data_IF_423597690299
#
_entry.id   IF_423597690299
#
_cell.length_a   1.000
_cell.length_b   1.000
_cell.length_c   1.000
_cell.angle_alpha   90.00
_cell.angle_beta   90.00
_cell.angle_gamma   90.00
#
_symmetry.space_group_name_H-M   'P 1'
#
loop_
_entity.id
_entity.type
_entity.pdbx_description
1 polymer ?
#
# COMPACT_ATOMS: atom_id res chain seq x y z
N UNK A 1 0.05 -16.14 -10.82
CA UNK A 1 1.37 -15.04 -11.45
C UNK A 1 0.56 -13.41 -10.45
N UNK A 2 0.90 -13.22 -9.68
CA UNK A 2 0.87 -11.63 -8.89
C UNK A 2 0.31 -10.71 -9.69
N UNK A 3 0.32 -10.98 -10.76
CA UNK A 3 -0.14 -9.66 -11.42
C UNK A 3 -0.91 -9.65 -12.66
N UNK A 4 -2.22 -9.28 -12.84
CA UNK A 4 -2.70 -8.95 -13.66
C UNK A 4 -3.02 -7.86 -14.54
N UNK A 5 -3.59 -7.75 -15.65
CA UNK A 5 -4.23 -6.96 -16.27
C UNK A 5 -5.29 -6.84 -15.78
N UNK A 6 -5.24 -5.47 -16.10
CA UNK A 6 -7.13 -5.21 -16.33
C UNK A 6 -7.86 -4.34 -17.51
N UNK A 7 -8.52 -4.59 -18.22
CA UNK A 7 -8.72 -3.27 -19.75
C UNK A 7 -7.41 -3.45 -20.16
N UNK A 8 -6.18 -4.06 -20.25
CA UNK A 8 -5.28 -3.63 -21.00
C UNK A 8 -4.47 -2.81 -20.14
N UNK A 9 -4.80 -2.45 -18.98
CA UNK A 9 -3.30 -1.75 -17.87
C UNK A 9 -3.13 -2.77 -17.16
N UNK A 10 -1.86 -2.97 -17.09
CA UNK A 10 -0.80 -3.69 -16.58
C UNK A 10 -0.44 -2.80 -14.87
N UNK A 11 -0.33 -3.65 -13.99
CA UNK A 11 0.45 -2.58 -12.84
C UNK A 11 1.75 -2.75 -13.03
N UNK A 12 2.06 -1.58 -12.51
CA UNK A 12 3.49 -1.02 -12.45
C UNK A 12 4.47 -1.22 -11.40
N UNK A 13 6.00 -1.95 -11.50
CA UNK A 13 6.41 -1.90 -10.57
C UNK A 13 7.68 -1.20 -10.39
N UNK A 14 8.25 -0.60 -9.45
CA UNK A 14 9.53 -0.11 -9.29
C UNK A 14 10.66 -1.17 -8.96
N UNK A 15 11.65 -0.89 -9.42
CA UNK A 15 12.94 -1.51 -9.00
C UNK A 15 13.04 -2.66 -6.94
N UNK A 16 13.12 -3.32 -7.00
CA UNK A 16 13.49 -4.32 -5.98
C UNK A 16 11.93 -4.17 -5.09
N UNK A 17 10.74 -4.21 -5.33
CA UNK A 17 9.35 -4.42 -5.49
C UNK A 17 9.43 -5.87 -5.16
N UNK A 18 8.96 -6.27 -3.59
CA UNK A 18 8.54 -7.45 -3.59
C UNK A 18 7.26 -8.46 -3.39
N UNK A 19 6.92 -9.32 -3.87
CA UNK A 19 5.59 -9.77 -4.14
C UNK A 19 5.78 -10.93 -3.72
N UNK A 20 4.88 -11.67 -2.74
CA UNK A 20 4.40 -12.75 -2.19
C UNK A 20 3.94 -13.42 -3.14
N UNK A 21 4.40 -14.66 -3.20
CA UNK A 21 3.68 -15.59 -4.70
C UNK A 21 2.23 -15.52 -4.60
N UNK A 22 1.53 -15.56 -3.67
CA UNK A 22 0.02 -15.60 -3.61
C UNK A 22 -0.56 -13.84 -3.39
N UNK A 23 0.14 -12.54 -3.44
CA UNK A 23 -0.08 -11.61 -3.47
C UNK A 23 -0.82 -10.97 -5.11
N UNK A 24 -1.90 -10.43 -5.14
CA UNK A 24 -2.59 -10.08 -6.26
C UNK A 24 -2.56 -8.58 -6.58
N UNK A 25 -2.02 -8.11 -7.55
CA UNK A 25 -1.94 -6.51 -8.32
C UNK A 25 -3.10 -6.55 -9.94
N UNK A 26 -3.58 -5.85 -9.91
CA UNK A 26 -4.90 -5.61 -10.76
C UNK A 26 -5.30 -4.78 -11.26
N UNK A 27 -4.87 -4.35 -12.31
CA UNK A 27 -5.25 -3.27 -13.05
C UNK A 27 -3.80 -1.89 -13.21
N UNK A 28 -4.50 -0.88 -13.02
CA UNK A 28 -4.12 0.36 -12.53
C UNK A 28 -3.23 0.77 -11.20
N UNK A 29 -2.18 -0.11 -11.38
CA UNK A 29 -1.83 0.36 -9.99
C UNK A 29 -0.57 0.08 -10.41
N UNK A 30 0.84 1.66 -9.61
CA UNK A 30 1.54 1.96 -9.74
C UNK A 30 2.37 1.56 -8.55
N UNK A 31 3.57 1.07 -8.41
CA UNK A 31 4.62 0.95 -6.98
C UNK A 31 5.75 1.43 -6.71
N UNK A 32 6.33 2.28 -6.45
CA UNK A 32 7.37 2.55 -5.67
C UNK A 32 8.25 1.56 -5.20
N UNK A 33 9.70 1.77 -5.54
CA UNK A 33 10.93 0.86 -5.28
C UNK A 33 11.16 0.33 -3.87
N UNK A 34 11.43 -0.76 -3.83
CA UNK A 34 11.65 -1.14 -2.30
C UNK A 34 10.58 -1.27 -1.15
N UNK A 35 9.11 -1.37 -2.29
CA UNK A 35 7.94 -1.77 -1.50
C UNK A 35 7.45 -3.38 -0.92
N UNK A 36 6.55 -3.41 -0.72
CA UNK A 36 6.64 -4.93 -0.50
C UNK A 36 5.08 -5.73 -0.21
N UNK A 37 4.58 -6.46 -1.05
CA UNK A 37 3.29 -6.77 -0.59
C UNK A 37 3.41 -8.36 -0.12
N UNK A 38 2.85 -8.56 1.11
CA UNK A 38 3.10 -9.72 1.30
C UNK A 38 1.62 -10.91 1.19
N UNK A 39 1.91 -12.48 2.10
CA UNK A 39 1.12 -13.68 1.62
C UNK A 39 -0.26 -13.02 1.50
N UNK A 40 -1.43 -13.06 0.70
CA UNK A 40 -2.40 -13.19 0.48
C UNK A 40 -2.66 -11.40 0.58
N UNK A 41 -2.10 -10.18 0.05
CA UNK A 41 -2.77 -9.22 -0.21
C UNK A 41 -3.54 -8.82 -1.34
N UNK A 42 -3.86 -8.31 -1.78
CA UNK A 42 -4.30 -7.68 -2.69
C UNK A 42 -4.79 -6.71 -3.17
N UNK A 43 -4.45 -5.47 -3.95
CA UNK A 43 -4.31 -4.31 -5.02
C UNK A 43 -5.11 -4.28 -5.79
N UNK A 44 -6.36 -3.83 -6.26
CA UNK A 44 -7.32 -3.86 -7.06
C UNK A 44 -7.61 -2.41 -7.49
N UNK A 45 -6.40 -2.05 -8.60
CA UNK A 45 -7.54 -0.56 -9.63
C UNK A 45 -7.92 -0.99 -10.74
N UNK A 46 -9.35 -1.32 -10.90
CA UNK A 46 -9.84 -1.64 -12.10
C UNK A 46 -11.05 -0.88 -12.12
N UNK A 47 -11.57 0.34 -11.48
CA UNK A 47 -12.51 1.48 -11.47
C UNK A 47 -12.06 2.86 -10.62
N UNK A 48 -10.74 2.79 -10.68
CA UNK A 48 -9.64 3.37 -10.63
C UNK A 48 -8.38 3.27 -10.44
N UNK A 49 -7.44 4.42 -10.12
CA UNK A 49 -6.19 3.86 -9.67
C UNK A 49 -5.78 4.08 -8.03
N UNK A 50 -4.67 2.61 -8.45
CA UNK A 50 -3.42 2.56 -6.97
C UNK A 50 -2.52 3.10 -7.02
N UNK A 51 -1.75 4.28 -6.47
CA UNK A 51 -0.32 4.62 -5.85
C UNK A 51 0.26 4.28 -4.55
N UNK A 52 1.33 3.15 -4.91
CA UNK A 52 1.70 3.04 -3.22
C UNK A 52 3.39 3.48 -3.33
N UNK A 53 3.67 4.35 -2.50
CA UNK A 53 5.08 5.01 -2.56
C UNK A 53 6.87 3.88 -1.95
N UNK A 54 7.13 4.51 -2.32
CA UNK A 54 8.43 3.34 -2.05
C UNK A 54 8.91 3.10 -0.62
N UNK A 55 9.04 2.02 -0.29
CA UNK A 55 9.70 1.30 1.10
C UNK A 55 8.40 1.20 1.74
N UNK A 56 6.96 1.47 1.21
CA UNK A 56 6.00 1.26 1.77
C UNK A 56 5.55 -0.62 2.21
N UNK A 57 5.71 -0.97 3.24
CA UNK A 57 4.85 -2.27 3.04
C UNK A 57 3.72 -2.74 3.63
N UNK A 58 3.06 -3.58 2.51
CA UNK A 58 1.44 -3.90 2.97
C UNK A 58 1.33 -5.58 3.25
N UNK A 59 1.25 -5.64 4.75
CA UNK A 59 1.12 -7.03 5.59
C UNK A 59 0.45 -8.37 5.13
N UNK A 60 0.68 -8.84 5.39
CA UNK A 60 -0.48 -10.50 5.08
C UNK A 60 -2.01 -10.03 4.84
N UNK A 61 -2.78 -10.32 4.47
CA UNK A 61 -4.12 -10.31 4.08
C UNK A 61 -4.82 -9.22 4.15
N UNK A 62 -4.01 -7.89 3.94
CA UNK A 62 -4.65 -6.57 3.46
C UNK A 62 -5.44 -6.36 2.26
N UNK A 63 -5.98 -5.85 2.27
CA UNK A 63 -6.65 -4.94 0.87
C UNK A 63 -7.14 -3.92 0.50
N UNK A 64 -6.44 -3.32 -0.53
CA UNK A 64 -6.22 -2.21 -1.42
C UNK A 64 -7.32 -2.08 -2.12
N UNK A 65 -8.51 -1.46 -2.39
CA UNK A 65 -8.99 -0.58 -3.45
C UNK A 65 -9.53 0.61 -3.51
N UNK A 66 -10.47 0.98 -4.47
CA UNK A 66 -10.71 2.38 -4.64
C UNK A 66 -12.00 2.23 -5.17
N UNK A 67 -12.50 3.77 -4.90
CA UNK A 67 -14.32 4.08 -5.30
C UNK A 67 -14.25 4.75 -6.85
N UNK A 68 -15.07 4.09 -7.56
CA UNK A 68 -15.70 4.19 -9.07
C UNK A 68 -15.14 5.86 -9.02
N UNK A 69 -14.41 5.99 -10.13
CA UNK A 69 -14.19 7.51 -10.84
C UNK A 69 -14.03 8.73 -9.44
N UNK A 70 -14.49 8.62 -8.38
CA UNK A 70 -14.76 9.32 -7.57
C UNK A 70 -13.02 9.83 -6.22
N UNK A 71 -12.38 7.89 -5.75
CA UNK A 71 -11.86 8.36 -5.21
C UNK A 71 -10.65 7.36 -5.28
N UNK A 72 -9.76 7.58 -5.96
CA UNK A 72 -8.35 7.02 -5.83
C UNK A 72 -7.82 6.60 -4.40
N UNK A 73 -7.12 5.29 -4.60
CA UNK A 73 -6.28 5.26 -3.35
C UNK A 73 -4.68 5.98 -3.83
N UNK A 74 -4.14 6.41 -2.60
CA UNK A 74 -2.68 7.20 -2.43
C UNK A 74 -2.18 6.75 -1.52
N UNK A 75 -0.98 6.03 -1.25
CA UNK A 75 -0.44 5.75 -0.11
C UNK A 75 1.32 6.31 -0.22
N UNK A 76 1.88 6.75 0.54
CA UNK A 76 2.52 7.52 0.47
C UNK A 76 4.34 6.42 0.88
N UNK A 77 5.36 7.08 0.81
CA UNK A 77 6.34 6.31 1.23
C UNK A 77 6.75 5.84 2.70
N UNK A 78 7.16 4.50 2.59
CA UNK A 78 7.60 4.17 4.32
C UNK A 78 6.28 3.71 5.26
N UNK A 79 5.00 4.08 4.70
CA UNK A 79 3.89 3.38 5.26
C UNK A 79 4.09 1.93 5.54
N UNK A 80 3.70 2.16 7.17
CA UNK A 80 3.27 0.38 7.40
C UNK A 80 1.78 0.19 7.46
N UNK A 81 1.49 -0.95 6.46
CA UNK A 81 -0.05 -1.41 6.56
C UNK A 81 -0.02 -2.44 6.99
N UNK A 82 -0.78 -2.58 8.40
CA UNK A 82 -0.94 -4.14 8.77
C UNK A 82 -1.80 -5.10 8.88
N UNK A 83 -1.62 -6.06 9.19
CA UNK A 83 -1.88 -7.65 8.52
C UNK A 83 -3.58 -7.06 8.48
N UNK A 84 -4.43 -7.44 7.25
CA UNK A 84 -5.84 -7.60 7.22
C UNK A 84 -5.97 -6.10 7.36
N UNK A 85 -5.18 -5.11 7.12
CA UNK A 85 -6.34 -3.89 6.63
C UNK A 85 -7.18 -3.68 5.75
N UNK A 86 -7.43 -2.83 5.96
CA UNK A 86 -8.68 -2.43 4.82
C UNK A 86 -8.27 -1.12 4.20
N UNK A 87 -7.94 -0.14 2.76
CA UNK A 87 -7.82 0.95 2.41
C UNK A 87 -8.35 1.25 1.29
N UNK A 88 -9.48 1.47 1.16
CA UNK A 88 -10.52 1.98 0.01
C UNK A 88 -10.65 3.35 -0.08
N UNK A 89 -10.34 3.50 -1.08
CA UNK A 89 -10.44 5.03 -1.81
C UNK A 89 -9.49 6.28 -0.64
N UNK A 90 -8.69 6.19 -0.45
CA UNK A 90 -8.40 7.12 0.90
C UNK A 90 -6.95 8.03 0.09
N UNK A 91 -6.49 8.09 1.36
CA UNK A 91 -5.46 8.79 1.22
C UNK A 91 -4.40 8.46 2.38
N UNK A 92 -2.99 8.11 2.58
CA UNK A 92 -2.36 7.70 3.82
C UNK A 92 -1.28 8.42 3.36
N UNK A 93 -0.99 9.55 4.04
CA UNK A 93 0.41 10.08 3.75
C UNK A 93 1.67 9.23 4.31
N UNK A 94 2.65 9.77 3.74
CA UNK A 94 4.35 9.67 4.24
C UNK A 94 4.65 9.09 5.66
N UNK A 95 4.98 7.83 5.92
CA UNK A 95 5.58 7.36 7.11
C UNK A 95 4.59 7.12 8.05
N UNK A 96 3.34 7.07 8.07
CA UNK A 96 2.28 6.62 8.61
C UNK A 96 2.00 4.94 8.78
N UNK A 97 1.32 4.80 9.84
CA UNK A 97 1.29 3.51 10.23
C UNK A 97 -0.58 3.14 10.19
N UNK A 98 -0.61 2.05 9.47
CA UNK A 98 -2.58 1.59 10.07
C UNK A 98 -1.95 0.03 10.31
N UNK A 99 -2.76 0.42 11.44
CA UNK A 99 -3.19 -0.86 12.41
C UNK A 99 -3.68 -2.67 12.01
N UNK A 100 -3.12 -3.34 12.71
CA UNK A 100 -3.45 -4.69 12.32
C UNK A 100 -5.27 -4.46 12.20
N UNK A 101 -6.05 -4.75 11.07
CA UNK A 101 -7.30 -5.27 10.91
C UNK A 101 -8.39 -3.59 10.59
N UNK A 102 -7.39 -2.74 10.76
CA UNK A 102 -8.21 -1.55 10.75
C UNK A 102 -8.66 -1.42 9.15
N UNK A 103 -9.48 0.00 9.10
CA UNK A 103 -10.13 -0.07 7.83
C UNK A 103 -9.95 1.33 7.80
N UNK A 104 -9.79 1.93 6.60
CA UNK A 104 -9.53 3.88 6.24
C UNK A 104 -10.81 3.79 4.96
N UNK A 105 -11.68 4.41 4.96
CA UNK A 105 -12.59 4.89 4.11
C UNK A 105 -12.55 5.60 3.16
N UNK A 106 -13.29 5.58 2.08
CA UNK A 106 -13.49 6.85 1.15
C UNK A 106 -13.01 8.43 1.62
N UNK A 107 -12.42 8.66 1.03
CA UNK A 107 -11.85 10.42 0.80
C UNK A 107 -11.36 10.79 1.80
N UNK A 108 -10.98 9.86 3.01
CA UNK A 108 -10.41 9.33 4.56
C UNK A 108 -8.70 9.74 4.25
N UNK A 109 -8.08 10.43 4.79
CA UNK A 109 -6.70 10.91 5.33
C UNK A 109 -6.17 10.77 6.29
N UNK A 110 -5.21 10.17 6.47
CA UNK A 110 -4.16 9.31 7.78
C UNK A 110 -3.10 10.57 6.70
N UNK A 111 -3.16 11.89 8.08
CA UNK A 111 -2.20 12.49 7.68
C UNK A 111 -0.25 12.11 8.20
N UNK A 112 0.54 12.36 7.57
CA UNK A 112 2.07 12.16 8.05
C UNK A 112 2.64 11.75 9.24
N UNK A 113 3.20 10.48 8.76
CA UNK A 113 3.08 9.53 10.53
C UNK A 113 2.55 9.45 11.51
N UNK A 114 0.99 9.70 11.28
CA UNK A 114 0.04 9.36 12.10
C UNK A 114 0.02 7.85 12.38
N UNK A 115 -1.22 7.68 12.89
CA UNK A 115 -1.12 6.21 13.53
C UNK A 115 -2.79 5.81 13.48
N UNK A 116 -3.22 4.65 12.89
CA UNK A 116 -4.64 4.57 13.15
C UNK A 116 -4.16 3.03 13.55
N UNK A 117 -4.97 2.81 15.11
CA UNK A 117 -4.86 1.72 15.59
C UNK A 117 -5.86 0.43 15.49
N UNK A 118 -4.86 -0.78 15.98
CA UNK A 118 -5.66 -1.45 15.36
C UNK A 118 -6.79 -2.36 15.33
N UNK A 119 -8.31 -2.54 14.37
CA UNK A 119 -9.42 -2.76 14.53
C UNK A 119 -10.01 -1.68 14.06
N UNK A 120 -9.23 -0.76 14.13
CA UNK A 120 -9.82 1.22 14.03
C UNK A 120 -10.46 1.41 12.79
N UNK A 121 -11.88 1.84 12.25
CA UNK A 121 -12.67 2.38 11.32
C UNK A 121 -12.58 4.09 11.34
N UNK A 122 -11.72 4.43 10.48
CA UNK A 122 -11.91 5.64 9.78
C UNK A 122 -12.44 5.96 8.88
N UNK A 123 -13.54 6.43 9.39
CA UNK A 123 -14.90 6.47 8.65
C UNK A 123 -14.90 8.00 7.32
N UNK A 124 -15.56 7.47 6.32
CA UNK A 124 -15.61 8.39 4.64
C UNK A 124 -15.09 10.24 5.12
N UNK A 125 -14.19 10.38 4.73
CA UNK A 125 -13.81 11.98 5.05
C UNK A 125 -13.32 12.45 5.53
N UNK A 126 -12.76 11.22 7.00
CA UNK A 126 -12.30 11.48 8.19
C UNK A 126 -10.89 11.77 8.22
N UNK A 127 -10.28 12.75 8.64
CA UNK A 127 -8.79 13.14 8.72
C UNK A 127 -8.37 12.26 10.18
N UNK A 128 -7.22 11.65 10.09
CA UNK A 128 -6.08 11.58 10.84
C UNK A 128 -5.49 12.71 10.64
N UNK A 129 -4.73 13.41 12.16
CA UNK A 129 -4.14 14.49 12.28
C UNK A 129 -2.38 13.90 12.07
N UNK A 130 -1.37 14.50 11.24
CA UNK A 130 -0.16 13.77 11.17
C UNK A 130 0.26 14.03 12.79
N UNK A 131 1.19 12.96 12.78
CA UNK A 131 1.62 12.33 14.17
C UNK A 131 0.63 12.58 15.53
N UNK A 132 -0.18 12.24 15.01
CA UNK A 132 -1.57 11.56 16.10
C UNK A 132 -1.59 10.35 16.65
N UNK A 133 -2.29 9.64 16.74
CA UNK A 133 -2.61 8.15 17.43
C UNK A 133 -4.29 8.65 17.24
N UNK A 134 -4.75 7.55 16.35
CA UNK A 134 -6.36 7.51 16.49
C UNK A 134 -7.01 6.37 16.50
N UNK A 135 -7.80 6.00 17.41
CA UNK A 135 -8.75 4.28 17.74
C UNK A 135 -10.22 4.56 17.77
N UNK A 136 -10.28 3.55 17.70
CA UNK A 136 -12.37 3.37 17.73
C UNK A 136 -12.74 3.19 16.46
N UNK A 137 -14.19 2.51 16.79
CA UNK A 137 -15.07 2.90 15.76
C UNK A 137 -16.09 3.77 16.15
N UNK A 138 -16.44 4.63 15.83
CA UNK A 138 -15.60 5.46 14.53
C UNK A 138 -14.37 5.59 15.31
N UNK A 139 -13.27 5.53 14.37
CA UNK A 139 -11.79 6.49 14.92
C UNK A 139 -11.71 7.65 15.46
N UNK A 140 -11.50 7.73 16.03
CA UNK A 140 -10.97 9.17 16.77
C UNK A 140 -9.32 9.71 17.34
N UNK A 141 -8.81 10.78 16.72
CA UNK A 141 -7.58 11.48 17.35
C UNK A 141 -7.57 11.44 18.99
N UNK A 142 -7.17 10.88 19.43
CA UNK A 142 -6.93 10.76 21.16
C UNK A 142 -5.79 11.64 21.31
N UNK A 143 -4.77 11.73 20.71
CA UNK A 143 -3.32 12.12 21.30
C UNK A 143 -2.58 12.34 20.44
N UNK A 144 -1.78 12.85 20.39
CA UNK A 144 0.01 12.96 20.08
C UNK A 144 0.71 11.52 20.25
N UNK A 145 1.67 11.33 19.49
CA UNK A 145 2.57 9.84 19.32
C UNK A 145 3.57 10.55 19.81
N UNK A 146 3.83 9.57 21.09
CA UNK A 146 5.08 9.72 21.75
C UNK A 146 6.14 9.60 20.73
N UNK A 147 7.54 10.18 20.98
CA UNK A 147 8.99 9.81 20.24
C UNK A 147 9.10 8.91 20.06
N UNK A 148 8.91 7.33 20.80
CA UNK A 148 9.25 6.06 20.66
C UNK A 148 8.18 5.59 19.80
N UNK A 149 6.50 5.80 19.66
CA UNK A 149 6.01 5.67 18.73
C UNK A 149 6.29 5.84 17.58
N UNK A 150 6.41 7.37 17.45
CA UNK A 150 6.75 7.86 16.17
C UNK A 150 7.86 6.69 15.55
N UNK A 151 9.27 6.54 16.20
CA UNK A 151 10.49 5.72 16.10
C UNK A 151 10.23 4.15 15.76
N UNK A 152 9.24 3.79 16.53
CA UNK A 152 8.88 2.29 16.31
C UNK A 152 7.93 2.29 14.77
N UNK A 153 7.33 3.27 14.41
CA UNK A 153 7.13 3.31 12.76
C UNK A 153 7.90 3.26 12.12
N UNK A 154 9.12 4.19 12.15
CA UNK A 154 10.21 3.94 11.32
C UNK A 154 10.89 2.86 11.16
N UNK A 155 11.16 2.05 12.07
CA UNK A 155 12.36 0.95 12.44
C UNK A 155 11.40 -0.44 11.87
N UNK A 156 10.06 0.19 12.27
CA UNK A 156 9.13 -0.65 11.42
C UNK A 156 8.89 -1.20 9.80
N UNK A 157 9.15 0.00 9.36
CA UNK A 157 8.95 0.18 7.53
C UNK A 157 10.62 -0.33 7.17
N UNK A 158 11.41 0.13 7.71
CA UNK A 158 13.04 -0.08 7.73
C UNK A 158 13.33 -1.76 8.36
N UNK A 159 13.10 -2.09 9.24
CA UNK A 159 12.80 -3.66 9.43
C UNK A 159 12.06 -4.73 7.98
N UNK A 160 10.78 -4.41 7.85
CA UNK A 160 10.23 -5.09 6.43
C UNK A 160 11.16 -4.72 5.08
N UNK A 161 11.50 -3.81 4.90
CA UNK A 161 12.47 -3.48 3.50
C UNK A 161 14.03 -4.31 3.61
N UNK A 162 14.18 -4.52 4.89
CA UNK A 162 15.58 -5.76 4.76
C UNK A 162 14.57 -7.02 4.86
N UNK A 163 13.96 -7.13 5.51
CA UNK A 163 13.15 -8.80 5.47
C UNK A 163 12.65 -8.66 4.21
N UNK A 164 12.41 -8.15 3.25
CA UNK A 164 12.32 -8.77 1.85
C UNK A 164 13.07 -8.90 1.26
N UNK A 165 14.15 -8.60 1.46
CA UNK A 165 15.30 -8.88 0.85
C UNK A 165 15.73 -10.31 1.48
N UNK A 166 15.81 -10.69 2.74
CA UNK A 166 15.97 -12.16 3.49
C UNK A 166 15.07 -13.30 2.03
N UNK A 167 13.61 -13.26 1.88
CA UNK A 167 12.39 -13.86 1.56
C UNK A 167 12.62 -14.03 -0.18
N UNK A 168 13.35 -12.56 -0.92
CA UNK A 168 13.29 -12.82 -2.19
C UNK A 168 14.79 -13.65 -2.08
N UNK A 169 15.62 -13.93 -1.20
CA UNK A 169 16.58 -14.94 -1.57
C UNK A 169 16.04 -16.53 -1.25
N UNK A 170 15.04 -16.36 -0.50
CA UNK A 170 14.99 -17.66 -0.04
C UNK A 170 13.45 -18.42 -0.98
N UNK A 171 12.86 -17.73 -1.29
CA UNK A 171 11.34 -17.83 -2.15
C UNK A 171 11.59 -17.94 -4.22
N UNK A 172 12.58 -18.57 -4.48
CA UNK A 172 12.93 -18.33 -5.53
C UNK A 172 12.09 -17.78 -6.80
N UNK A 173 10.47 -18.51 -6.85
CA UNK A 173 9.66 -18.40 -7.49
C UNK A 173 8.76 -16.67 -7.33
N UNK A 174 9.60 -16.24 -6.16
CA UNK A 174 8.93 -14.76 -6.12
C UNK A 174 9.48 -13.77 -6.90
N UNK A 175 11.12 -13.99 -7.52
CA UNK A 175 11.80 -13.29 -8.30
C UNK A 175 11.84 -13.66 -9.63
N UNK A 176 11.33 -14.91 -10.06
CA UNK A 176 10.82 -14.98 -11.24
C UNK A 176 9.88 -13.99 -12.07
N UNK A 177 8.73 -13.81 -11.14
CA UNK A 177 7.81 -13.06 -11.31
C UNK A 177 7.84 -11.61 -11.57
N UNK A 178 9.16 -11.24 -10.49
CA UNK A 178 9.49 -9.52 -10.93
C UNK A 178 10.25 -9.47 -11.83
N UNK A 179 11.31 -9.91 -11.95
CA UNK A 179 12.32 -10.41 -13.68
C UNK A 179 11.50 -10.23 -14.79
N UNK A 180 10.47 -11.24 -14.54
CA UNK A 180 9.49 -10.88 -15.86
C UNK A 180 8.64 -9.97 -16.30
N UNK A 181 8.67 -8.75 -15.35
CA UNK A 181 7.98 -7.30 -15.57
C UNK A 181 9.49 -6.51 -16.21
N UNK A 182 10.35 -6.77 -15.14
CA UNK A 182 11.83 -6.02 -15.42
C UNK A 182 12.38 -5.97 -17.10
N UNK A 183 11.71 -7.32 -17.67
CA UNK A 183 12.21 -7.72 -19.20
C UNK A 183 11.06 -6.97 -19.99
N UNK A 184 9.68 -6.67 -19.32
CA UNK A 184 8.52 -6.49 -20.25
C UNK A 184 8.86 -4.55 -20.70
N UNK A 185 9.68 -3.95 -19.71
CA UNK A 185 9.55 -2.65 -19.46
C UNK A 185 11.04 -1.91 -20.25
N UNK A 186 11.56 -3.47 -20.98
CA UNK A 186 11.94 -2.60 -22.42
C UNK A 186 12.03 -2.48 -23.23
N UNK A 187 10.03 -2.74 -23.81
CA UNK A 187 9.48 -2.47 -24.72
C UNK A 187 8.79 -1.51 -24.59
N UNK A 188 8.94 -0.38 -25.30
CA UNK A 188 8.31 1.32 -25.58
C UNK A 188 7.06 0.68 -24.63
N UNK A 189 6.60 1.83 -24.09
CA UNK A 189 5.03 2.45 -23.62
C UNK A 189 4.32 2.71 -24.63
N UNK A 190 3.22 2.07 -24.94
CA UNK A 190 1.91 2.17 -25.64
C UNK A 190 1.53 3.24 -25.29
N UNK A 191 1.24 4.55 -26.55
CA UNK A 191 0.71 5.82 -26.06
C UNK A 191 -0.34 6.03 -25.35
N UNK A 192 -0.40 6.76 -24.09
CA UNK A 192 -2.05 6.66 -23.21
C UNK A 192 -2.95 7.43 -24.50
N UNK A 193 -4.34 7.23 -24.29
CA UNK A 193 -5.38 7.84 -24.84
C UNK A 193 -5.58 8.67 -24.01
N UNK A 194 -5.46 10.36 -24.75
CA UNK A 194 -5.90 11.44 -23.91
C UNK A 194 -7.42 11.28 -22.93
N UNK A 195 -7.60 11.94 -22.06
CA UNK A 195 -8.76 12.05 -20.87
C UNK A 195 -10.29 12.61 -22.04
N UNK A 196 -10.95 11.65 -21.64
CA UNK A 196 -12.16 11.40 -21.96
C UNK A 196 -13.37 12.39 -20.83
#
# INVERSE_FOLDING_TARGET
MPVLAYEGRWPALGPRVFLAPDAQLVGDVEVGEDASFWFHTVARGDVNWIRVGPRTNVQDGAVLHVAHRTHPLVVGAGVVIGHQAVLHGCTVEDGALIGIGARVLDGAVVEAGAQVGAGAVVTPGHRVTAGHLALGIPARVVRPLTAEESRRIVETSARYVALKEQYRRTLPEANEANEANEVSEAGEPPERPGPR
#
